data_IF_533967413238
#
_entry.id   IF_533967413238
#
_cell.length_a   1.000
_cell.length_b   1.000
_cell.length_c   1.000
_cell.angle_alpha   90.00
_cell.angle_beta   90.00
_cell.angle_gamma   90.00
#
_symmetry.space_group_name_H-M   'P 1'
#
loop_
_entity.id
_entity.type
_entity.pdbx_description
1 polymer ?
#
# COMPACT_ATOMS: atom_id res chain seq x y z
N UNK A 1 3.54 -6.02 36.56
CA UNK A 1 3.87 -5.85 35.03
C UNK A 1 3.06 -6.57 34.18
N UNK A 2 2.88 -6.36 32.96
CA UNK A 2 1.80 -7.13 32.15
C UNK A 2 1.85 -6.86 31.00
N UNK A 3 2.74 -7.23 30.06
CA UNK A 3 3.58 -7.26 28.72
C UNK A 3 2.25 -6.33 27.76
N UNK A 4 3.24 -5.47 26.94
CA UNK A 4 2.98 -4.65 26.32
C UNK A 4 2.98 -5.43 24.93
N UNK A 5 2.23 -6.00 24.54
CA UNK A 5 2.57 -6.80 23.42
C UNK A 5 1.72 -6.13 22.07
N UNK A 6 2.33 -5.45 21.89
CA UNK A 6 2.53 -4.61 20.13
C UNK A 6 2.49 -5.62 19.17
N UNK A 7 1.49 -6.41 18.83
CA UNK A 7 0.57 -6.97 17.77
C UNK A 7 0.48 -6.14 16.78
N UNK A 8 1.90 -5.49 15.94
CA UNK A 8 2.23 -4.75 14.83
C UNK A 8 0.98 -5.71 13.71
N UNK A 9 0.14 -6.18 13.89
CA UNK A 9 -0.91 -6.86 12.54
C UNK A 9 -1.64 -5.38 12.07
N UNK A 10 -1.13 -4.02 11.84
CA UNK A 10 -2.06 -3.34 11.32
C UNK A 10 -1.36 -1.76 10.65
N UNK A 11 0.21 -1.96 10.45
CA UNK A 11 0.68 -1.27 10.20
C UNK A 11 0.56 -0.85 8.52
N UNK A 12 -0.13 -1.74 7.61
CA UNK A 12 -0.90 -2.11 6.47
C UNK A 12 -2.42 -1.53 6.52
N UNK A 13 -2.82 -2.07 8.01
CA UNK A 13 -4.11 -1.25 7.76
C UNK A 13 -3.96 -0.09 7.38
N UNK A 14 -2.96 1.03 8.60
CA UNK A 14 -3.26 2.09 8.57
C UNK A 14 -2.64 2.91 7.55
N UNK A 15 -1.96 2.39 6.32
CA UNK A 15 -2.04 2.77 4.84
C UNK A 15 -3.19 3.04 4.36
N UNK A 16 -3.68 1.34 4.14
CA UNK A 16 -4.84 1.49 3.38
C UNK A 16 -5.87 2.69 3.83
N UNK A 17 -5.93 3.06 5.11
CA UNK A 17 -6.73 4.08 5.57
C UNK A 17 -6.32 5.61 4.63
N UNK A 18 -4.68 5.79 4.61
CA UNK A 18 -4.22 7.63 3.99
C UNK A 18 -4.49 7.45 2.61
N UNK A 19 -4.49 6.01 1.75
CA UNK A 19 -4.45 5.98 0.43
C UNK A 19 -5.28 6.72 -0.30
N UNK A 20 -5.20 7.51 -1.25
CA UNK A 20 -6.76 7.93 -1.61
C UNK A 20 -6.28 6.96 -2.82
N UNK A 21 -5.64 6.95 -4.11
CA UNK A 21 -5.63 6.20 -5.13
C UNK A 21 -4.31 5.96 -5.45
N UNK A 22 -4.00 4.57 -6.10
CA UNK A 22 -3.20 4.56 -6.92
C UNK A 22 -3.14 5.13 -8.51
N UNK A 23 -1.66 6.07 -9.29
CA UNK A 23 -1.85 6.70 -10.08
C UNK A 23 -1.59 5.63 -11.35
N UNK A 24 -0.32 5.20 -10.97
CA UNK A 24 0.85 4.29 -11.53
C UNK A 24 1.78 3.58 -11.48
N UNK A 25 1.81 2.89 -11.65
CA UNK A 25 3.02 1.67 -11.53
C UNK A 25 4.55 2.06 -12.29
N UNK A 26 5.89 1.62 -12.18
CA UNK A 26 6.91 1.89 -12.93
C UNK A 26 7.72 0.17 -12.32
N UNK A 27 8.50 -0.43 -13.30
CA UNK A 27 9.33 -1.75 -13.27
C UNK A 27 8.50 -2.88 -13.25
N UNK A 28 8.44 -3.85 -12.65
CA UNK A 28 8.15 -5.33 -13.16
C UNK A 28 8.05 -6.50 -12.38
N UNK A 29 7.45 -6.96 -11.76
CA UNK A 29 7.97 -8.28 -10.62
C UNK A 29 8.26 -7.51 -9.08
N UNK A 30 8.96 -8.18 -8.60
CA UNK A 30 9.56 -8.13 -7.30
C UNK A 30 10.00 -6.16 -7.23
N UNK A 31 10.43 -5.67 -7.88
CA UNK A 31 11.19 -4.53 -8.19
C UNK A 31 10.19 -3.18 -8.51
N UNK A 32 9.00 -3.55 -8.80
CA UNK A 32 7.80 -2.82 -9.02
C UNK A 32 7.63 -1.77 -8.02
N UNK A 33 7.61 -0.71 -8.46
CA UNK A 33 6.81 0.94 -7.38
C UNK A 33 5.61 1.14 -8.24
N UNK A 34 5.09 1.61 -6.67
CA UNK A 34 3.89 2.06 -7.25
C UNK A 34 3.46 3.48 -6.76
N UNK A 35 3.21 4.33 -7.78
CA UNK A 35 2.84 5.89 -7.54
C UNK A 35 1.65 5.64 -6.84
N UNK A 36 1.41 6.18 -5.22
CA UNK A 36 0.71 6.41 -4.59
C UNK A 36 0.39 7.54 -3.85
N UNK A 37 -0.98 8.20 -4.09
CA UNK A 37 -1.53 9.50 -3.70
C UNK A 37 -2.09 9.09 -2.63
N UNK A 38 -1.79 9.91 -1.46
CA UNK A 38 -2.48 9.91 0.04
C UNK A 38 -3.13 10.73 -0.31
N UNK A 39 -4.07 10.49 0.59
CA UNK A 39 -5.19 11.48 1.18
C UNK A 39 -5.08 13.32 1.41
N UNK A 40 -3.75 13.17 2.00
CA UNK A 40 -3.37 14.97 2.42
C UNK A 40 -2.64 15.21 0.88
N UNK A 41 -2.78 14.22 -0.10
CA UNK A 41 -2.17 15.06 -1.07
C UNK A 41 -0.53 14.79 -1.81
N UNK A 42 0.09 14.54 -0.77
CA UNK A 42 1.15 13.53 -1.17
C UNK A 42 1.10 12.71 -1.60
N UNK A 43 2.33 12.43 -2.97
CA UNK A 43 2.62 11.34 -3.34
C UNK A 43 4.06 10.63 -3.16
N UNK A 44 4.07 9.48 -3.27
CA UNK A 44 4.84 8.59 -2.77
C UNK A 44 5.40 7.48 -3.75
N UNK A 45 6.24 6.75 -3.62
CA UNK A 45 6.95 5.56 -4.98
C UNK A 45 6.77 4.76 -3.69
N UNK A 46 6.33 3.51 -3.54
CA UNK A 46 6.26 2.27 -2.80
C UNK A 46 6.17 0.92 -3.60
N UNK A 47 7.12 -0.08 -2.98
CA UNK A 47 7.57 -1.43 -3.79
C UNK A 47 6.31 -2.35 -3.69
N UNK A 48 6.40 -2.92 -4.41
CA UNK A 48 4.99 -4.19 -4.16
C UNK A 48 4.76 -4.76 -3.19
N UNK A 49 6.71 -4.75 -2.14
CA UNK A 49 6.29 -5.69 -0.89
C UNK A 49 5.27 -4.41 0.68
N UNK A 50 5.36 -3.75 0.02
CA UNK A 50 4.61 -2.68 1.10
C UNK A 50 3.36 -2.41 0.98
N UNK A 51 3.03 -2.53 -0.43
CA UNK A 51 1.62 -1.99 -0.59
C UNK A 51 0.51 -3.69 -1.46
N UNK A 52 1.58 -4.74 -0.88
CA UNK A 52 0.88 -6.45 -1.66
C UNK A 52 -0.16 -6.29 -0.47
N UNK A 53 0.48 -5.91 0.88
CA UNK A 53 -0.83 -6.38 1.89
C UNK A 53 -1.89 -5.41 2.25
N UNK A 54 -2.02 -4.49 0.91
CA UNK A 54 -3.56 -3.05 0.95
C UNK A 54 -4.49 -3.61 0.20
N UNK A 55 -5.45 -3.75 0.68
CA UNK A 55 -7.15 -4.24 -0.11
C UNK A 55 -7.22 -2.67 -1.41
N UNK A 56 -6.53 -1.62 -1.69
CA UNK A 56 -6.63 -0.96 -2.28
C UNK A 56 -5.72 -1.08 -3.41
N UNK A 57 -4.81 -2.00 -3.31
CA UNK A 57 -4.08 -2.59 -4.22
C UNK A 57 -4.40 -3.15 -5.13
N UNK A 58 -5.02 -4.43 -4.18
CA UNK A 58 -6.23 -5.60 -4.93
C UNK A 58 -6.46 -4.98 -5.68
N UNK A 59 -7.76 -4.02 -5.56
CA UNK A 59 -8.82 -3.05 -6.31
C UNK A 59 -8.12 -2.73 -7.58
N UNK A 60 -6.53 -2.04 -7.34
CA UNK A 60 -6.15 -1.69 -8.43
C UNK A 60 -5.60 -2.56 -9.27
N UNK A 61 -5.30 -3.63 -9.28
CA UNK A 61 -5.20 -5.02 -9.78
C UNK A 61 -6.11 -5.18 -10.50
N UNK A 62 -6.80 -5.58 -9.93
CA UNK A 62 -8.68 -6.35 -10.48
C UNK A 62 -8.63 -4.92 -11.20
N UNK A 63 -9.40 -3.74 -11.29
CA UNK A 63 -9.31 -2.62 -12.51
C UNK A 63 -8.56 -2.58 -13.57
N UNK A 64 -6.92 -2.99 -13.39
CA UNK A 64 -5.49 -3.27 -14.61
C UNK A 64 -6.59 -4.79 -15.69
N UNK A 65 -7.26 -5.91 -14.70
CA UNK A 65 -7.15 -6.59 -15.49
C UNK A 65 -6.43 -7.92 -15.34
N UNK A 66 -5.37 -7.92 -14.41
CA UNK A 66 -4.03 -8.68 -14.21
C UNK A 66 -4.46 -9.57 -12.93
#
# INVERSE_FOLDING_TARGET
GRSDGLIDENSNSNLEWSVKEMRSHSGSGDRAIFEIVWLTGDITWLPYHQIEGLNVFKRYLEELGI
#
